data_IF_816911221526
#
_entry.id   IF_816911221526
#
_cell.length_a   1.000
_cell.length_b   1.000
_cell.length_c   1.000
_cell.angle_alpha   90.00
_cell.angle_beta   90.00
_cell.angle_gamma   90.00
#
_symmetry.space_group_name_H-M   'P 1'
#
loop_
_entity.id
_entity.type
_entity.pdbx_description
1 polymer ?
#
# COMPACT_ATOMS: atom_id res chain seq x y z
N UNK A 1 -1.04 18.45 -52.93
CA UNK A 1 0.36 18.87 -51.70
C UNK A 1 0.09 18.55 -50.49
N UNK A 2 0.58 17.27 -49.99
CA UNK A 2 0.23 16.70 -48.67
C UNK A 2 0.78 15.46 -48.02
N UNK A 3 2.33 15.29 -49.00
CA UNK A 3 3.52 14.47 -48.45
C UNK A 3 4.66 15.08 -47.83
N UNK A 4 4.72 16.42 -47.69
CA UNK A 4 5.59 17.09 -46.63
C UNK A 4 5.57 16.97 -45.51
N UNK A 5 4.39 17.14 -44.70
CA UNK A 5 4.64 16.74 -43.31
C UNK A 5 4.64 16.02 -42.26
N UNK A 6 4.39 14.62 -42.92
CA UNK A 6 4.94 13.74 -42.49
C UNK A 6 6.09 12.91 -42.37
N UNK A 7 6.92 13.72 -43.14
CA UNK A 7 8.63 13.21 -43.10
C UNK A 7 9.53 13.60 -42.05
N UNK A 8 8.85 15.19 -41.38
CA UNK A 8 9.85 15.93 -40.68
C UNK A 8 9.47 15.27 -39.13
N UNK A 9 8.39 14.62 -38.84
CA UNK A 9 7.90 13.76 -37.68
C UNK A 9 8.84 12.89 -37.22
N UNK A 10 9.55 12.02 -38.17
CA UNK A 10 10.32 10.98 -38.15
C UNK A 10 11.85 10.69 -37.78
N UNK A 11 12.31 12.41 -38.20
CA UNK A 11 13.57 12.67 -38.08
C UNK A 11 13.80 13.23 -36.88
N UNK A 12 13.02 13.96 -36.24
CA UNK A 12 13.13 14.49 -34.59
C UNK A 12 13.00 13.27 -33.85
N UNK A 13 12.34 12.69 -34.24
CA UNK A 13 11.83 11.41 -33.07
C UNK A 13 13.17 10.51 -32.51
N UNK A 14 13.97 10.21 -34.07
CA UNK A 14 15.15 9.41 -33.99
C UNK A 14 16.48 10.00 -32.95
N UNK A 15 16.47 11.49 -33.30
CA UNK A 15 17.76 12.41 -32.72
C UNK A 15 17.13 12.41 -30.86
N UNK A 16 15.91 12.49 -30.38
CA UNK A 16 15.56 12.47 -28.74
C UNK A 16 15.92 10.98 -28.24
N UNK A 17 15.91 9.75 -29.38
CA UNK A 17 16.35 8.91 -28.60
C UNK A 17 17.52 8.56 -28.61
N UNK A 18 19.11 9.14 -29.48
CA UNK A 18 19.92 8.69 -29.35
C UNK A 18 20.74 9.67 -28.08
N UNK A 19 20.02 11.02 -28.03
CA UNK A 19 20.72 11.85 -26.21
C UNK A 19 19.89 10.67 -25.68
N UNK A 20 19.06 9.96 -25.20
CA UNK A 20 18.59 9.59 -24.10
C UNK A 20 19.71 8.68 -23.55
N UNK A 21 20.09 8.13 -24.86
CA UNK A 21 20.92 6.79 -24.50
C UNK A 21 22.39 6.87 -24.14
N UNK A 22 22.68 8.20 -24.31
CA UNK A 22 24.10 8.64 -24.20
C UNK A 22 24.09 8.70 -22.69
N UNK A 23 23.49 9.36 -22.02
CA UNK A 23 23.23 9.68 -20.55
C UNK A 23 23.23 8.82 -19.52
N UNK A 24 22.85 7.32 -20.09
CA UNK A 24 23.26 6.32 -18.93
C UNK A 24 24.30 5.65 -19.17
N UNK A 25 25.62 6.37 -19.73
CA UNK A 25 26.92 5.91 -19.76
C UNK A 25 27.81 6.75 -18.41
N UNK A 26 26.96 7.44 -18.14
CA UNK A 26 27.45 8.06 -16.67
C UNK A 26 28.33 6.74 -15.29
N UNK A 27 29.02 6.19 -15.45
CA UNK A 27 30.15 5.82 -14.86
C UNK A 27 29.45 4.61 -13.95
N UNK A 28 29.90 3.49 -14.06
CA UNK A 28 29.95 2.24 -13.33
C UNK A 28 30.80 1.62 -12.26
N UNK A 29 32.32 3.06 -12.81
CA UNK A 29 33.43 2.73 -12.58
C UNK A 29 33.17 3.35 -10.67
N UNK A 30 32.27 4.02 -10.81
CA UNK A 30 32.49 4.96 -9.50
C UNK A 30 32.10 4.15 -8.31
N UNK A 31 31.83 3.09 -8.69
CA UNK A 31 30.82 2.06 -7.24
C UNK A 31 31.86 1.08 -6.36
N UNK A 32 32.93 1.34 -7.01
CA UNK A 32 34.27 0.23 -6.86
C UNK A 32 34.90 0.94 -6.35
N UNK A 33 34.72 2.08 -4.78
CA UNK A 33 35.57 2.61 -3.85
C UNK A 33 36.33 1.65 -2.80
N UNK A 34 37.15 1.24 -2.94
CA UNK A 34 37.67 0.47 -1.85
C UNK A 34 36.94 0.82 -0.34
N UNK A 35 36.04 0.72 0.68
CA UNK A 35 35.76 1.18 2.18
C UNK A 35 37.27 1.44 2.37
N UNK A 36 37.37 2.67 3.27
CA UNK A 36 38.50 2.56 4.23
C UNK A 36 38.39 1.45 5.37
N UNK A 37 39.62 0.70 5.35
CA UNK A 37 39.39 -0.20 6.85
C UNK A 37 39.27 0.76 7.82
N UNK A 38 38.44 0.66 8.80
CA UNK A 38 38.49 1.30 9.69
C UNK A 38 38.85 0.33 11.24
N UNK A 39 40.19 0.65 10.84
CA UNK A 39 40.93 -0.11 12.29
C UNK A 39 40.24 0.05 13.63
N UNK A 40 39.02 -0.60 13.71
CA UNK A 40 38.44 -0.52 15.65
C UNK A 40 39.07 -1.57 16.37
N UNK A 41 40.17 -0.71 17.17
CA UNK A 41 41.02 -1.05 18.25
C UNK A 41 39.73 -1.85 18.79
N UNK A 42 40.61 -3.14 19.37
CA UNK A 42 40.20 -4.10 20.27
C UNK A 42 39.92 -3.85 21.75
N UNK A 43 38.43 -3.48 21.58
CA UNK A 43 37.91 -3.16 23.02
C UNK A 43 37.17 -4.33 24.09
N UNK A 44 38.67 -5.02 24.79
CA UNK A 44 38.24 -5.52 25.85
C UNK A 44 37.09 -5.82 26.59
N UNK A 45 36.76 -6.92 26.62
CA UNK A 45 36.30 -7.68 27.23
C UNK A 45 37.04 -8.09 29.14
N UNK A 46 36.79 -7.99 29.76
CA UNK A 46 35.58 -8.63 30.44
C UNK A 46 35.28 -7.12 31.86
N UNK A 47 33.83 -6.81 32.66
CA UNK A 47 34.00 -6.86 33.83
C UNK A 47 32.67 -7.11 34.51
N UNK A 48 32.61 -8.08 34.96
CA UNK A 48 32.07 -8.91 35.99
C UNK A 48 31.63 -8.00 37.37
N UNK A 49 30.80 -7.11 37.42
CA UNK A 49 30.70 -6.92 38.65
C UNK A 49 29.21 -7.63 39.52
N UNK A 50 29.56 -8.62 40.19
CA UNK A 50 28.94 -9.02 41.11
C UNK A 50 28.47 -8.07 42.14
N UNK A 51 27.13 -8.59 42.47
CA UNK A 51 25.75 -8.19 43.22
C UNK A 51 26.48 -7.02 44.70
N UNK A 52 25.82 -6.27 44.51
CA UNK A 52 24.73 -5.88 45.97
C UNK A 52 23.53 -5.22 45.76
N UNK A 53 22.58 -6.31 46.80
CA UNK A 53 21.41 -5.78 46.90
C UNK A 53 21.65 -4.54 48.22
N UNK A 54 20.50 -3.34 47.95
CA UNK A 54 20.12 -2.34 48.66
C UNK A 54 18.87 -1.84 48.06
N UNK A 55 17.47 -3.06 49.29
CA UNK A 55 16.61 -1.92 48.87
C UNK A 55 16.33 -0.91 49.66
N UNK A 56 15.81 0.63 48.63
CA UNK A 56 15.47 1.92 49.09
C UNK A 56 14.31 2.07 48.11
N UNK A 57 13.69 1.62 50.09
CA UNK A 57 11.76 1.93 49.03
C UNK A 57 11.82 3.71 49.62
N UNK A 58 11.93 4.59 48.33
CA UNK A 58 11.39 5.69 48.22
C UNK A 58 10.19 5.28 48.76
N UNK A 59 9.98 6.38 49.01
CA UNK A 59 7.96 7.47 49.49
C UNK A 59 7.80 7.58 48.17
N UNK A 60 6.73 6.49 47.79
CA UNK A 60 5.80 7.25 46.83
C UNK A 60 5.13 8.35 46.95
N UNK A 61 5.63 9.28 46.45
CA UNK A 61 5.35 11.26 46.64
C UNK A 61 4.19 10.67 45.64
N UNK A 62 3.07 10.14 45.78
CA UNK A 62 1.87 11.04 44.91
C UNK A 62 1.88 12.23 44.22
N UNK A 63 2.37 12.35 43.50
CA UNK A 63 2.30 13.47 42.23
C UNK A 63 0.59 13.80 41.90
N UNK A 64 0.15 14.42 42.22
CA UNK A 64 -1.35 14.46 41.89
C UNK A 64 -1.29 14.61 40.13
N UNK A 65 -2.20 13.68 39.34
CA UNK A 65 -2.64 13.36 38.15
C UNK A 65 -2.58 14.85 37.68
N UNK A 66 -1.10 15.36 36.53
CA UNK A 66 -1.44 16.59 36.11
C UNK A 66 -2.01 16.14 35.06
N UNK A 67 -3.52 16.32 34.95
CA UNK A 67 -4.77 16.62 33.60
C UNK A 67 -3.51 17.47 33.08
N UNK A 68 -2.68 17.14 31.94
CA UNK A 68 -2.33 17.47 30.88
C UNK A 68 -3.81 17.48 30.12
N UNK A 69 -4.73 19.48 30.39
CA UNK A 69 -5.52 19.82 29.45
C UNK A 69 -4.36 19.72 28.01
N UNK A 70 -4.65 18.83 27.47
CA UNK A 70 -4.65 18.53 25.72
C UNK A 70 -5.75 19.37 24.99
N UNK A 71 -5.17 20.64 24.91
CA UNK A 71 -6.21 21.28 24.32
C UNK A 71 -5.41 21.72 22.76
N UNK A 72 -6.57 20.51 22.32
CA UNK A 72 -6.67 20.01 20.68
C UNK A 72 -6.88 21.36 20.52
N UNK A 73 -6.20 22.00 19.88
CA UNK A 73 -7.41 22.67 18.96
C UNK A 73 -7.95 22.20 17.73
N UNK A 74 -9.26 22.61 18.14
CA UNK A 74 -10.09 21.49 17.42
C UNK A 74 -9.98 21.65 15.83
N UNK A 75 -9.00 21.91 15.60
CA UNK A 75 -8.55 21.91 13.62
C UNK A 75 -7.38 21.47 13.43
N UNK A 76 -6.79 21.12 14.20
CA UNK A 76 -5.44 20.34 14.21
C UNK A 76 -5.89 19.21 13.29
N UNK A 77 -4.52 18.88 12.06
CA UNK A 77 -4.52 17.82 11.16
C UNK A 77 -3.94 16.22 12.22
N UNK A 78 -4.63 15.28 12.35
CA UNK A 78 -4.27 14.49 13.52
C UNK A 78 -3.67 13.32 12.01
N UNK A 79 -2.46 12.31 13.07
CA UNK A 79 -2.21 11.25 12.31
C UNK A 79 -3.59 10.33 11.49
N UNK A 80 -4.11 9.82 11.80
CA UNK A 80 -5.56 9.69 12.03
C UNK A 80 -6.35 9.94 10.43
N UNK A 81 -6.14 11.26 10.04
CA UNK A 81 -7.05 12.34 9.48
C UNK A 81 -5.97 12.19 7.95
N UNK A 82 -4.91 11.43 8.07
CA UNK A 82 -3.68 11.66 7.07
C UNK A 82 -3.96 10.12 6.43
N UNK A 83 -3.79 8.93 7.41
CA UNK A 83 -4.63 7.72 7.60
C UNK A 83 -5.18 7.33 6.36
N UNK A 84 -7.02 8.04 6.93
CA UNK A 84 -7.93 8.02 6.04
C UNK A 84 -8.07 8.83 4.89
N UNK A 85 -7.16 9.86 4.77
CA UNK A 85 -7.16 10.29 3.53
C UNK A 85 -6.07 9.65 2.01
N UNK A 86 -4.94 9.28 3.04
CA UNK A 86 -4.23 7.94 2.15
C UNK A 86 -4.99 6.90 1.27
N UNK A 87 -5.55 6.37 2.39
CA UNK A 87 -6.87 5.22 1.76
C UNK A 87 -7.61 5.81 1.08
N UNK A 88 -8.60 7.11 1.24
CA UNK A 88 -9.19 7.60 0.15
C UNK A 88 -8.48 7.41 -1.06
N UNK A 89 -7.82 8.49 -0.98
CA UNK A 89 -6.57 8.38 -2.59
C UNK A 89 -6.50 7.23 -3.08
N UNK A 90 -6.12 6.27 -2.34
CA UNK A 90 -6.08 4.81 -3.29
C UNK A 90 -7.03 4.09 -3.46
N UNK A 91 -8.17 4.17 -2.54
CA UNK A 91 -9.52 3.21 -3.39
C UNK A 91 -10.04 4.08 -4.69
N UNK A 92 -9.37 5.77 -4.72
CA UNK A 92 -10.29 6.15 -5.28
C UNK A 92 -9.24 6.05 -6.76
N UNK A 93 -8.20 5.79 -6.31
CA UNK A 93 -7.08 5.60 -7.72
C UNK A 93 -7.06 4.43 -8.78
N UNK A 94 -7.54 3.11 -7.57
CA UNK A 94 -7.40 2.06 -8.36
C UNK A 94 -8.78 1.05 -8.53
N UNK A 95 -10.07 1.75 -7.29
CA UNK A 95 -11.05 1.30 -7.82
C UNK A 95 -11.55 -0.10 -7.42
N UNK A 96 -10.63 -0.96 -6.51
CA UNK A 96 -10.97 -2.08 -6.21
C UNK A 96 -12.15 -2.94 -6.02
N UNK A 97 -12.34 -4.01 -5.96
CA UNK A 97 -14.04 -4.68 -6.26
C UNK A 97 -13.54 -5.15 -4.52
N UNK A 98 -13.91 -4.04 -3.99
CA UNK A 98 -13.95 -3.95 -2.32
C UNK A 98 -13.32 -3.53 -1.57
N UNK A 99 -13.55 -3.39 -0.10
CA UNK A 99 -12.96 -2.14 1.21
C UNK A 99 -11.46 -2.55 0.98
N UNK A 100 -10.84 -1.55 0.43
CA UNK A 100 -9.35 -1.26 0.87
C UNK A 100 -9.32 -0.68 2.21
N UNK A 101 -8.36 -1.93 3.29
CA UNK A 101 -7.97 -1.28 4.07
C UNK A 101 -6.32 -1.03 4.15
N UNK A 102 -5.24 -0.01 4.77
CA UNK A 102 -4.43 -0.16 4.57
C UNK A 102 -4.00 0.09 6.50
N UNK A 103 -2.75 -0.82 6.44
CA UNK A 103 -1.97 -0.68 7.91
C UNK A 103 -0.11 -0.40 7.26
N UNK A 104 -0.16 0.78 8.43
CA UNK A 104 0.97 1.39 8.29
C UNK A 104 2.33 0.49 9.16
N UNK A 105 3.00 0.63 8.06
CA UNK A 105 4.42 -0.29 8.95
C UNK A 105 5.30 0.72 9.56
N UNK A 106 5.25 1.70 9.78
CA UNK A 106 5.77 3.10 10.39
C UNK A 106 4.78 4.08 10.77
N UNK A 107 5.18 4.92 11.21
CA UNK A 107 4.68 6.19 12.17
C UNK A 107 3.81 7.26 11.17
N UNK A 108 3.15 7.57 11.10
CA UNK A 108 2.69 8.75 10.04
C UNK A 108 2.93 9.58 10.14
N UNK A 109 3.03 11.02 9.69
CA UNK A 109 3.62 12.37 9.89
C UNK A 109 2.58 13.14 11.56
N UNK A 110 3.28 13.68 12.25
CA UNK A 110 3.23 13.64 12.64
C UNK A 110 2.02 15.92 12.50
N UNK A 111 1.38 15.98 11.59
CA UNK A 111 1.09 17.26 10.96
C UNK A 111 0.09 18.27 12.53
N UNK A 112 0.00 18.08 13.75
CA UNK A 112 -0.77 18.69 14.83
C UNK A 112 -0.67 20.40 14.94
N UNK A 113 0.72 20.51 14.10
CA UNK A 113 0.83 21.83 14.32
C UNK A 113 0.36 22.79 12.90
N UNK A 114 -0.38 22.29 12.08
CA UNK A 114 -1.53 22.47 11.20
C UNK A 114 -2.56 22.37 11.00
N UNK A 115 -3.43 23.14 10.07
CA UNK A 115 -5.16 23.42 10.42
C UNK A 115 -5.86 22.47 9.41
N UNK A 116 -7.14 22.19 9.11
CA UNK A 116 -7.91 22.21 8.14
C UNK A 116 -7.89 23.30 7.28
N UNK A 117 -8.26 22.62 6.16
CA UNK A 117 -8.63 21.42 5.46
C UNK A 117 -7.37 21.34 4.84
N UNK A 118 -7.05 20.29 4.27
CA UNK A 118 -5.80 19.31 3.85
C UNK A 118 -6.42 18.56 2.62
N UNK A 119 -5.18 18.20 1.44
CA UNK A 119 -5.55 17.40 0.36
C UNK A 119 -4.39 16.51 0.86
N UNK A 120 -4.42 15.43 0.19
CA UNK A 120 -3.44 13.99 0.09
C UNK A 120 -3.28 13.48 -1.45
N UNK A 121 -2.05 13.46 -1.89
CA UNK A 121 -1.96 13.52 -3.78
C UNK A 121 -0.83 12.18 -3.04
N UNK A 122 -1.42 11.62 -4.03
CA UNK A 122 -0.51 9.62 -4.52
C UNK A 122 0.24 10.32 -5.31
N UNK A 123 1.70 10.30 -5.26
CA UNK A 123 2.90 10.33 -5.98
C UNK A 123 3.46 9.02 -6.87
N UNK A 124 3.34 8.35 -6.10
CA UNK A 124 3.54 6.96 -6.56
C UNK A 124 2.19 5.72 -6.17
N UNK A 125 1.68 5.12 -6.81
CA UNK A 125 0.51 4.76 -6.88
C UNK A 125 0.81 2.83 -7.38
N UNK A 126 0.59 1.75 -6.49
CA UNK A 126 0.93 0.47 -7.50
C UNK A 126 0.29 0.56 -8.48
N UNK A 127 0.68 -0.32 -9.72
CA UNK A 127 -0.40 -0.14 -11.27
C UNK A 127 -1.19 -1.45 -10.70
N UNK A 128 -0.98 -2.42 -9.38
CA UNK A 128 -2.22 -3.48 -9.01
C UNK A 128 -2.00 -3.84 -7.70
N UNK A 129 -2.81 -3.91 -6.97
CA UNK A 129 -2.27 -4.59 -5.39
C UNK A 129 -1.94 -6.15 -5.45
N UNK A 130 -1.39 -6.16 -4.30
CA UNK A 130 -0.52 -7.55 -4.27
C UNK A 130 -0.42 -7.86 -2.25
N UNK A 131 -0.50 -9.38 -2.34
CA UNK A 131 -0.40 -9.47 -0.77
C UNK A 131 0.89 -9.29 -0.35
N UNK A 132 1.29 -8.24 0.29
CA UNK A 132 2.49 -7.77 0.54
C UNK A 132 2.24 -6.34 0.98
N UNK A 133 3.75 -5.90 1.50
CA UNK A 133 3.85 -4.45 1.65
C UNK A 133 4.12 -3.70 0.57
N UNK A 134 3.48 -2.27 0.54
CA UNK A 134 3.53 -1.19 -0.71
C UNK A 134 4.35 -0.10 -0.10
N UNK A 135 5.16 0.14 -0.82
CA UNK A 135 5.74 1.87 -0.05
C UNK A 135 4.47 2.59 -0.85
N UNK A 136 4.56 3.67 -0.28
CA UNK A 136 3.32 4.86 -0.78
C UNK A 136 4.18 6.20 -0.68
N UNK A 137 3.90 6.80 -1.48
CA UNK A 137 4.89 8.22 -1.70
C UNK A 137 3.36 9.05 -1.95
N UNK A 138 3.61 9.95 -0.99
CA UNK A 138 2.50 11.18 -1.09
C UNK A 138 2.91 12.29 -0.57
N UNK A 139 2.30 13.19 -0.99
CA UNK A 139 2.31 14.77 -0.47
C UNK A 139 1.32 15.14 0.14
N UNK A 140 0.85 16.12 1.49
CA UNK A 140 0.31 16.46 2.01
C UNK A 140 0.22 17.94 1.40
N UNK A 141 -1.24 18.64 1.31
CA UNK A 141 -1.06 19.95 0.77
C UNK A 141 -2.32 20.93 1.84
N UNK A 142 -2.18 22.18 2.06
CA UNK A 142 -2.89 22.65 2.52
C UNK A 142 -3.30 23.97 1.75
N UNK A 143 -4.04 25.12 2.25
CA UNK A 143 -4.33 26.36 1.58
C UNK A 143 -2.90 27.26 1.86
N UNK A 144 -1.72 26.77 2.91
CA UNK A 144 -0.60 27.59 2.92
C UNK A 144 0.29 27.26 1.78
N UNK A 145 -0.23 25.82 1.04
CA UNK A 145 0.93 25.12 0.06
C UNK A 145 1.62 23.61 0.60
N UNK A 146 2.35 23.22 0.24
CA UNK A 146 2.89 22.28 0.13
C UNK A 146 3.61 22.06 1.68
N UNK A 147 2.87 21.27 2.83
CA UNK A 147 3.55 20.64 4.16
C UNK A 147 4.41 20.13 3.82
N UNK A 148 4.63 19.09 3.00
CA UNK A 148 5.74 18.11 2.83
C UNK A 148 5.33 16.84 1.88
N UNK A 149 6.28 15.73 2.00
CA UNK A 149 6.59 14.82 0.88
C UNK A 149 6.85 13.74 2.00
N UNK A 150 6.13 12.31 1.89
CA UNK A 150 6.42 11.45 3.01
C UNK A 150 5.97 10.13 1.96
N UNK A 151 7.27 9.04 2.39
CA UNK A 151 7.51 7.65 2.10
C UNK A 151 7.10 6.53 2.93
N UNK A 152 5.79 6.29 3.31
CA UNK A 152 5.71 5.15 4.63
C UNK A 152 5.09 3.82 3.64
N UNK A 153 5.72 2.62 3.96
CA UNK A 153 5.33 1.24 4.05
C UNK A 153 4.23 0.97 4.96
N UNK A 154 3.00 0.66 3.87
CA UNK A 154 1.56 0.24 4.33
C UNK A 154 1.79 -1.75 4.12
N UNK A 155 0.87 -2.34 4.75
CA UNK A 155 0.45 -3.14 4.75
C UNK A 155 -1.05 -3.33 3.80
N UNK A 156 -1.42 -3.90 2.78
CA UNK A 156 -2.60 -3.85 2.21
C UNK A 156 -3.43 -4.95 2.62
N UNK A 157 -4.78 -4.73 2.51
CA UNK A 157 -5.76 -5.53 2.65
C UNK A 157 -6.62 -5.52 2.00
N UNK A 158 -7.53 -6.03 1.16
CA UNK A 158 -8.89 -6.04 0.48
C UNK A 158 -9.91 -6.66 0.81
N UNK A 159 -10.30 -6.34 1.56
CA UNK A 159 -11.69 -7.24 2.36
C UNK A 159 -13.55 -6.94 1.63
N UNK A 160 -13.55 -8.17 0.89
CA UNK A 160 -15.09 -8.61 -0.10
C UNK A 160 -16.16 -9.61 0.64
N UNK A 161 -16.94 -9.34 0.90
CA UNK A 161 -17.71 -10.49 1.10
C UNK A 161 -17.78 -11.49 -0.42
N UNK A 162 -17.64 -12.50 0.12
CA UNK A 162 -17.48 -13.90 -0.93
C UNK A 162 -18.30 -15.01 -0.69
N UNK A 163 -18.90 -15.70 -1.91
CA UNK A 163 -19.64 -16.94 -2.42
C UNK A 163 -18.58 -18.11 -1.75
N UNK A 164 -18.95 -18.88 -0.29
CA UNK A 164 -18.30 -19.76 -0.01
C UNK A 164 -18.95 -21.33 0.19
N UNK A 165 -18.41 -22.60 -0.18
CA UNK A 165 -19.60 -23.56 -0.39
C UNK A 165 -19.85 -23.92 1.38
N UNK A 166 -21.01 -24.35 1.33
CA UNK A 166 -21.44 -25.02 2.88
C UNK A 166 -20.54 -26.72 2.91
N UNK A 167 -20.89 -27.09 1.76
CA UNK A 167 -20.73 -28.71 1.44
C UNK A 167 -19.75 -28.77 0.26
N UNK A 168 -19.14 -30.08 0.23
CA UNK A 168 -18.09 -30.18 -0.99
C UNK A 168 -19.38 -30.77 -2.15
N UNK A 169 -19.26 -29.62 -3.56
CA UNK A 169 -19.95 -29.89 -4.08
C UNK A 169 -19.16 -31.03 -5.46
N UNK A 170 -19.41 -32.08 -5.99
CA UNK A 170 -18.86 -33.07 -6.82
C UNK A 170 -19.70 -32.36 -8.39
N UNK A 171 -18.57 -32.71 -9.10
CA UNK A 171 -18.21 -32.53 -10.07
C UNK A 171 -19.62 -33.10 -11.33
N UNK A 172 -20.62 -31.87 -11.70
CA UNK A 172 -22.05 -32.58 -12.24
C UNK A 172 -22.88 -32.23 -11.21
N UNK A 173 -22.87 -32.10 -10.35
CA UNK A 173 -23.96 -31.58 -9.37
C UNK A 173 -24.51 -29.93 -9.57
N UNK A 174 -25.90 -29.90 -9.57
CA UNK A 174 -26.18 -28.28 -9.83
C UNK A 174 -26.15 -27.70 -8.65
N UNK A 175 -25.09 -25.98 -8.72
CA UNK A 175 -24.86 -25.53 -7.45
C UNK A 175 -26.59 -24.41 -7.45
N UNK A 176 -26.63 -24.82 -6.27
CA UNK A 176 -27.86 -23.60 -5.99
C UNK A 176 -27.82 -22.71 -5.27
N UNK A 177 -28.15 -21.27 -5.14
CA UNK A 177 -27.96 -20.36 -3.64
C UNK A 177 -27.36 -20.73 -2.48
N UNK A 178 -28.40 -21.58 -2.00
CA UNK A 178 -28.60 -22.22 -1.04
C UNK A 178 -27.26 -23.28 -0.40
N UNK A 179 -26.60 -23.83 -1.19
CA UNK A 179 -25.50 -23.93 -1.22
C UNK A 179 -23.84 -23.58 -0.84
N UNK A 180 -24.45 -22.19 -0.70
CA UNK A 180 -23.06 -21.12 -0.48
C UNK A 180 -23.63 -20.52 1.09
N UNK A 181 -22.55 -20.30 1.75
CA UNK A 181 -22.86 -19.07 2.59
C UNK A 181 -22.14 -18.16 2.05
N UNK A 182 -22.36 -16.70 2.48
CA UNK A 182 -21.82 -15.16 2.54
C UNK A 182 -20.64 -15.18 3.81
N UNK A 183 -19.32 -14.44 3.32
CA UNK A 183 -18.23 -14.68 3.94
C UNK A 183 -17.53 -13.70 4.06
N UNK A 184 -16.41 -12.69 4.51
CA UNK A 184 -16.22 -11.13 4.40
C UNK A 184 -13.99 -12.21 4.77
N UNK A 185 -13.85 -12.19 3.20
CA UNK A 185 -12.07 -12.88 2.99
C UNK A 185 -11.59 -11.57 2.53
N UNK A 186 -10.33 -11.64 2.63
CA UNK A 186 -9.48 -10.60 2.24
C UNK A 186 -9.06 -11.54 1.03
N UNK A 187 -9.37 -10.86 -0.22
CA UNK A 187 -9.08 -11.03 -1.55
C UNK A 187 -7.71 -11.24 -2.01
N UNK A 188 -6.84 -10.16 -1.41
CA UNK A 188 -5.40 -10.76 -2.15
C UNK A 188 -4.71 -11.46 -1.07
N UNK A 189 -5.15 -12.35 0.27
CA UNK A 189 -4.92 -13.34 0.31
C UNK A 189 -5.36 -14.79 -0.32
N UNK A 190 -6.85 -14.76 -0.69
CA UNK A 190 -7.60 -15.86 -1.78
C UNK A 190 -7.60 -15.13 -2.70
N UNK A 191 -7.45 -15.17 -3.78
CA UNK A 191 -7.69 -14.55 -5.30
C UNK A 191 -8.49 -15.10 -6.37
N UNK A 192 -9.16 -16.49 -6.20
CA UNK A 192 -9.91 -17.21 -6.71
C UNK A 192 -11.05 -17.38 -5.88
N UNK A 193 -11.37 -16.49 -4.58
CA UNK A 193 -12.57 -16.39 -4.09
C UNK A 193 -14.07 -15.63 -5.00
N UNK A 194 -14.76 -15.70 -4.97
CA UNK A 194 -15.65 -15.40 -5.91
C UNK A 194 -16.62 -14.48 -5.46
N UNK A 195 -16.58 -12.81 -4.96
CA UNK A 195 -17.25 -11.84 -4.54
C UNK A 195 -18.92 -12.16 -4.81
N UNK A 196 -19.60 -12.28 -3.51
CA UNK A 196 -21.21 -12.04 -3.95
C UNK A 196 -21.69 -10.76 -3.73
N UNK A 197 -20.68 -10.12 -3.81
CA UNK A 197 -21.80 -8.00 -4.45
C UNK A 197 -21.42 -8.11 -5.80
N UNK A 198 -20.73 -8.63 -6.34
CA UNK A 198 -20.56 -8.31 -8.18
C UNK A 198 -21.63 -9.36 -8.82
N UNK A 199 -22.34 -8.10 -9.53
CA UNK A 199 -23.58 -9.19 -9.69
C UNK A 199 -23.86 -10.88 -9.19
N UNK A 200 -25.24 -10.98 -9.31
CA UNK A 200 -25.87 -11.82 -8.87
C UNK A 200 -25.29 -13.45 -9.57
N UNK A 201 -24.62 -14.53 -9.03
CA UNK A 201 -23.60 -15.37 -9.60
C UNK A 201 -23.83 -15.66 -11.05
N UNK A 202 -23.50 -15.61 -11.95
CA UNK A 202 -23.80 -15.63 -13.34
C UNK A 202 -24.15 -17.30 -13.55
N UNK A 203 -25.65 -17.56 -13.57
CA UNK A 203 -26.03 -18.33 -14.26
C UNK A 203 -24.65 -19.62 -14.79
N UNK A 204 -24.03 -20.70 -14.40
CA UNK A 204 -22.76 -21.29 -15.17
C UNK A 204 -23.72 -21.28 -16.87
N UNK A 205 -23.20 -20.73 -17.71
CA UNK A 205 -23.37 -20.56 -19.08
C UNK A 205 -23.17 -21.87 -19.27
N UNK A 206 -24.22 -22.96 -18.99
CA UNK A 206 -23.58 -24.52 -19.78
C UNK A 206 -23.19 -24.33 -21.29
N UNK A 207 -22.41 -24.47 -21.57
CA UNK A 207 -21.83 -24.44 -23.46
C UNK A 207 -22.65 -25.86 -23.48
N UNK A 208 -23.89 -25.14 -24.12
CA UNK A 208 -24.55 -26.12 -24.46
C UNK A 208 -23.86 -26.47 -26.04
N UNK A 209 -23.00 -27.59 -25.82
CA UNK A 209 -22.44 -28.19 -26.95
C UNK A 209 -23.62 -28.20 -28.53
N UNK A 210 -24.07 -27.64 -29.11
CA UNK A 210 -23.79 -28.11 -30.34
C UNK A 210 -23.43 -29.12 -30.74
N UNK A 211 -24.61 -30.34 -30.69
CA UNK A 211 -24.02 -31.60 -31.46
C UNK A 211 -24.36 -31.25 -33.15
N UNK A 212 -23.63 -30.83 -33.75
CA UNK A 212 -24.35 -30.78 -35.25
C UNK A 212 -24.31 -32.77 -35.82
N UNK A 213 -25.57 -33.08 -35.90
CA UNK A 213 -25.77 -34.53 -36.17
C UNK A 213 -25.37 -33.68 -38.06
N UNK A 214 -24.86 -35.07 -38.15
CA UNK A 214 -24.26 -35.11 -39.69
C UNK A 214 -24.90 -36.08 -40.11
N UNK A 215 -26.31 -36.15 -40.70
CA UNK A 215 -26.69 -37.37 -41.36
C UNK A 215 -26.15 -37.33 -42.26
N UNK A 216 -25.45 -38.68 -43.00
CA UNK A 216 -25.31 -39.33 -44.19
C UNK A 216 -25.87 -39.07 -44.84
#
# INVERSE_FOLDING_TARGET
MKFSILLRLTIGLGIAVFIFASALRASLEDILAPLPMAEVAAVSKPSLRTLESVVAVSPIVKSPPVEVEEEYAADSILASDVHEAVVAAMQESLRPAGDLTLVPLRDLPDLSSYSHPFAVNLITVPGRLSRGNVLLRFQVENEEGILGEWSVPFRVHLFSEVWYPRAHLRRGDLATPSDFDIRQVDLLAEPDAVPAGSREPASPRVQQGYYTRQTA
#
